data_IF_079859117193
#
_entry.id   IF_079859117193
#
_cell.length_a   1.000
_cell.length_b   1.000
_cell.length_c   1.000
_cell.angle_alpha   90.00
_cell.angle_beta   90.00
_cell.angle_gamma   90.00
#
_symmetry.space_group_name_H-M   'P 1'
#
loop_
_entity.id
_entity.type
_entity.pdbx_description
1 polymer ?
#
# COMPACT_ATOMS: atom_id res chain seq x y z
N UNK A 1 6.80 36.73 -26.94
CA UNK A 1 6.33 37.19 -26.09
C UNK A 1 5.42 36.50 -24.66
N UNK A 2 4.27 35.48 -25.34
CA UNK A 2 4.14 34.63 -24.44
C UNK A 2 4.71 33.68 -23.49
N UNK A 3 5.23 32.94 -23.94
CA UNK A 3 6.65 32.37 -23.33
C UNK A 3 7.51 32.43 -22.58
N UNK A 4 7.70 33.84 -22.31
CA UNK A 4 8.47 34.88 -21.88
C UNK A 4 8.25 34.86 -20.55
N UNK A 5 6.90 35.18 -20.19
CA UNK A 5 6.46 35.06 -18.80
C UNK A 5 6.33 33.68 -17.67
N UNK A 6 6.48 32.85 -18.29
CA UNK A 6 6.71 31.41 -17.54
C UNK A 6 7.89 31.32 -16.96
N UNK A 7 8.83 31.61 -18.17
CA UNK A 7 10.00 31.44 -17.67
C UNK A 7 10.64 32.05 -16.56
N UNK A 8 9.85 33.25 -16.39
CA UNK A 8 10.28 34.54 -14.96
C UNK A 8 10.26 33.69 -13.93
N UNK A 9 8.80 32.86 -13.65
CA UNK A 9 8.61 32.15 -12.73
C UNK A 9 8.84 30.48 -12.28
N UNK A 10 9.36 29.95 -13.64
CA UNK A 10 10.31 28.78 -14.12
C UNK A 10 11.67 28.98 -14.41
N UNK A 11 12.46 29.56 -13.50
CA UNK A 11 14.12 29.37 -13.53
C UNK A 11 14.67 28.25 -13.49
N UNK A 12 16.29 27.85 -13.72
CA UNK A 12 16.11 26.83 -13.31
C UNK A 12 16.33 26.21 -11.59
N UNK A 13 16.67 27.63 -10.79
CA UNK A 13 16.54 27.33 -9.55
C UNK A 13 14.97 26.95 -8.40
N UNK A 14 13.98 27.28 -9.59
CA UNK A 14 12.90 27.11 -9.39
C UNK A 14 12.33 25.70 -9.61
N UNK A 15 13.15 25.35 -10.29
CA UNK A 15 13.12 23.98 -11.17
C UNK A 15 13.61 22.55 -10.13
N UNK A 16 14.60 23.03 -9.54
CA UNK A 16 15.24 22.19 -8.64
C UNK A 16 14.55 22.54 -7.29
N UNK A 17 14.05 23.34 -6.90
CA UNK A 17 13.07 23.77 -5.69
C UNK A 17 11.90 22.78 -5.81
N UNK A 18 11.71 22.57 -6.63
CA UNK A 18 10.08 21.85 -7.07
C UNK A 18 10.86 20.51 -7.04
N UNK A 19 11.78 19.97 -7.65
CA UNK A 19 11.93 18.74 -7.38
C UNK A 19 12.30 18.43 -6.29
N UNK A 20 12.61 19.40 -5.30
CA UNK A 20 13.32 18.48 -4.21
C UNK A 20 11.86 18.69 -3.02
N UNK A 21 10.98 19.54 -3.37
CA UNK A 21 9.92 19.66 -2.61
C UNK A 21 9.06 18.37 -3.24
N UNK A 22 8.92 17.92 -4.20
CA UNK A 22 8.28 16.55 -5.14
C UNK A 22 8.96 15.11 -3.53
N UNK A 23 10.83 15.46 -4.53
CA UNK A 23 11.00 13.82 -3.49
C UNK A 23 10.83 14.19 -1.98
N UNK A 24 10.69 15.21 -1.51
CA UNK A 24 10.02 15.29 0.30
C UNK A 24 8.70 14.89 0.47
N UNK A 25 7.61 15.30 -0.74
CA UNK A 25 6.80 14.66 -0.71
C UNK A 25 6.23 12.71 -1.76
N UNK A 26 7.10 12.83 -1.78
CA UNK A 26 7.28 10.91 -2.43
C UNK A 26 8.02 10.06 -0.78
N UNK A 27 8.95 10.77 -0.22
CA UNK A 27 9.41 10.04 1.14
C UNK A 27 8.51 9.95 1.99
N UNK A 28 7.83 11.53 2.29
CA UNK A 28 6.67 11.32 3.18
C UNK A 28 5.76 10.46 2.88
N UNK A 29 4.55 10.21 1.75
CA UNK A 29 3.98 9.55 1.34
C UNK A 29 4.39 7.91 1.44
N UNK A 30 5.84 7.49 1.45
CA UNK A 30 6.34 6.14 1.45
C UNK A 30 6.52 5.82 3.21
N UNK A 31 6.38 6.95 4.15
CA UNK A 31 6.61 6.37 5.52
C UNK A 31 5.29 6.67 6.25
N UNK A 32 4.28 7.33 5.48
CA UNK A 32 3.18 7.91 6.14
C UNK A 32 1.84 6.79 5.59
N UNK A 33 1.86 5.82 4.61
CA UNK A 33 0.69 5.28 4.01
C UNK A 33 1.42 3.43 4.36
N UNK A 34 -0.33 3.56 4.74
CA UNK A 34 0.13 1.82 5.28
C UNK A 34 0.25 0.78 4.50
N UNK A 35 -0.16 1.33 3.29
CA UNK A 35 0.01 -0.05 2.19
C UNK A 35 1.20 0.49 1.66
N UNK A 36 2.14 1.11 1.70
CA UNK A 36 3.74 1.30 1.96
C UNK A 36 4.60 0.35 2.61
N UNK A 37 4.18 0.30 3.73
CA UNK A 37 4.64 -0.76 5.02
C UNK A 37 4.48 -1.81 4.87
N UNK A 38 3.16 -2.62 4.14
CA UNK A 38 2.71 -3.85 4.31
C UNK A 38 2.55 -4.70 2.65
N UNK A 39 2.96 -3.14 1.62
CA UNK A 39 3.15 -3.84 0.14
C UNK A 39 3.89 -4.98 -0.17
N UNK A 40 3.47 -5.63 -1.42
CA UNK A 40 4.58 -6.41 -1.82
C UNK A 40 5.69 -5.61 -2.87
N UNK A 41 7.25 -5.79 -2.32
CA UNK A 41 8.14 -5.57 -2.56
C UNK A 41 9.47 -6.49 -3.54
N UNK A 42 8.89 -7.25 -3.67
CA UNK A 42 9.22 -8.87 -4.37
C UNK A 42 8.94 -8.34 -5.69
N UNK A 43 9.08 -8.01 -6.99
CA UNK A 43 8.89 -8.10 -8.14
C UNK A 43 10.22 -7.91 -8.75
N UNK A 44 10.12 -8.74 -10.31
CA UNK A 44 10.94 -8.37 -11.34
C UNK A 44 10.35 -7.12 -12.08
N UNK A 45 11.40 -6.45 -13.13
CA UNK A 45 10.99 -5.12 -13.84
C UNK A 45 11.08 -4.28 -13.25
N UNK A 46 10.88 -3.30 -13.97
CA UNK A 46 10.75 -1.45 -13.53
C UNK A 46 9.57 -1.21 -13.94
N UNK A 47 8.69 -0.51 -13.15
CA UNK A 47 7.66 -0.08 -12.84
C UNK A 47 6.99 1.20 -13.89
N UNK A 48 8.21 1.80 -14.31
CA UNK A 48 8.68 2.72 -15.20
C UNK A 48 8.01 1.99 -16.57
N UNK A 49 8.78 0.93 -16.83
CA UNK A 49 7.84 0.43 -18.17
C UNK A 49 6.27 0.05 -18.36
N UNK A 50 5.33 0.24 -17.29
CA UNK A 50 4.57 0.24 -17.22
C UNK A 50 3.75 -1.58 -16.80
N UNK A 51 4.80 -1.91 -16.33
CA UNK A 51 4.43 -3.27 -15.93
C UNK A 51 5.28 -4.01 -15.21
N UNK A 52 4.88 -4.98 -13.62
CA UNK A 52 6.43 -5.79 -13.09
C UNK A 52 5.51 -7.36 -13.54
N UNK A 53 6.62 -7.89 -13.16
CA UNK A 53 6.40 -9.33 -12.51
C UNK A 53 5.92 -9.84 -11.68
N UNK A 54 5.62 -10.45 -10.93
CA UNK A 54 5.69 -10.97 -9.25
C UNK A 54 5.33 -12.78 -9.50
N UNK A 55 6.49 -13.60 -9.16
CA UNK A 55 6.56 -15.18 -9.49
C UNK A 55 5.95 -15.79 -8.07
N UNK A 56 4.96 -16.35 -8.31
CA UNK A 56 4.38 -17.33 -7.03
C UNK A 56 4.59 -18.78 -7.69
N UNK A 57 5.53 -19.59 -6.77
CA UNK A 57 5.96 -20.91 -7.13
C UNK A 57 5.09 -22.02 -5.96
N UNK A 58 4.92 -22.82 -6.75
CA UNK A 58 3.98 -23.83 -5.66
C UNK A 58 4.81 -24.69 -4.97
N UNK A 59 4.54 -25.18 -3.89
CA UNK A 59 5.25 -25.68 -2.64
C UNK A 59 5.82 -27.37 -3.49
N UNK A 60 7.24 -26.91 -3.39
CA UNK A 60 8.34 -28.53 -3.52
C UNK A 60 7.15 -29.63 -2.98
N UNK A 61 8.07 -30.82 -3.11
CA UNK A 61 7.80 -31.78 -2.73
C UNK A 61 8.83 -32.53 -1.89
N UNK A 62 8.60 -33.27 -0.96
CA UNK A 62 9.41 -33.93 -0.14
C UNK A 62 9.51 -35.00 -0.26
N UNK A 63 10.49 -35.98 -1.08
CA UNK A 63 10.51 -37.01 -1.38
C UNK A 63 11.28 -37.83 -0.60
N UNK A 64 11.74 -39.81 -0.44
CA UNK A 64 12.63 -40.14 -0.01
C UNK A 64 13.43 -40.33 -1.32
N UNK A 65 14.52 -40.20 -0.52
CA UNK A 65 15.98 -40.32 -1.52
C UNK A 65 16.19 -41.49 -2.07
N UNK A 66 16.12 -41.13 -3.60
CA UNK A 66 15.91 -41.69 -4.58
C UNK A 66 14.84 -42.07 -5.52
N UNK A 67 13.77 -41.62 -4.69
CA UNK A 67 12.05 -41.76 -5.65
C UNK A 67 12.13 -40.44 -6.19
N UNK A 68 12.53 -39.88 -5.95
CA UNK A 68 12.10 -38.38 -6.64
C UNK A 68 12.99 -38.33 -7.91
N UNK A 69 13.96 -39.40 -8.37
CA UNK A 69 15.46 -39.09 -9.32
C UNK A 69 14.91 -40.44 -10.53
N UNK A 70 13.80 -40.97 -10.01
CA UNK A 70 13.07 -41.83 -11.19
C UNK A 70 12.65 -41.78 -12.67
N UNK A 71 13.62 -42.26 -13.31
CA UNK A 71 13.71 -41.79 -14.91
C UNK A 71 15.26 -40.48 -15.15
N UNK A 72 15.63 -40.76 -13.84
CA UNK A 72 17.07 -39.23 -14.26
C UNK A 72 16.74 -38.23 -13.99
N UNK A 73 15.82 -37.51 -14.12
CA UNK A 73 15.55 -36.02 -13.86
C UNK A 73 14.77 -36.01 -12.50
N UNK A 74 15.01 -34.75 -11.79
CA UNK A 74 13.97 -34.26 -10.83
C UNK A 74 12.75 -33.94 -11.26
N UNK A 75 11.85 -33.35 -10.31
CA UNK A 75 10.21 -32.47 -10.53
C UNK A 75 11.35 -31.55 -11.11
N UNK A 76 10.12 -31.06 -12.19
CA UNK A 76 10.21 -29.36 -12.94
C UNK A 76 9.77 -28.60 -11.86
N UNK A 77 10.34 -27.44 -11.35
CA UNK A 77 10.18 -26.34 -10.79
C UNK A 77 8.74 -26.08 -11.69
N UNK A 78 7.86 -26.05 -10.79
CA UNK A 78 6.09 -25.52 -11.43
C UNK A 78 5.88 -24.76 -10.71
N UNK A 79 6.15 -23.40 -11.20
CA UNK A 79 6.15 -21.70 -11.44
C UNK A 79 4.36 -21.74 -11.84
N UNK A 80 3.83 -21.86 -10.56
CA UNK A 80 2.12 -21.74 -10.32
C UNK A 80 1.70 -20.55 -11.42
N UNK A 81 2.41 -19.52 -11.65
CA UNK A 81 2.16 -18.66 -13.00
C UNK A 81 2.84 -17.15 -12.28
N UNK A 82 3.01 -16.06 -13.27
CA UNK A 82 3.41 -14.92 -12.98
C UNK A 82 2.05 -14.10 -12.83
N UNK A 83 2.11 -13.39 -11.74
CA UNK A 83 1.06 -12.52 -11.34
C UNK A 83 1.69 -11.16 -12.06
N UNK A 84 1.25 -10.45 -13.28
CA UNK A 84 1.49 -8.93 -13.77
C UNK A 84 0.70 -8.28 -13.18
N UNK A 85 1.12 -7.27 -12.44
CA UNK A 85 0.96 -5.36 -12.16
C UNK A 85 1.13 -4.98 -13.20
N UNK A 86 0.07 -4.38 -14.03
CA UNK A 86 0.06 -3.01 -14.71
C UNK A 86 -0.10 -1.96 -14.06
N UNK A 87 0.81 -1.08 -14.49
CA UNK A 87 1.04 0.61 -13.85
C UNK A 87 -0.05 1.24 -14.88
N UNK A 88 -1.43 1.29 -14.72
CA UNK A 88 -2.37 1.62 -15.87
C UNK A 88 -3.58 2.36 -15.42
N UNK A 89 -3.20 3.17 -14.63
CA UNK A 89 -4.11 4.06 -13.46
C UNK A 89 -3.29 5.76 -13.79
N UNK A 90 -3.83 6.83 -14.10
CA UNK A 90 -2.81 7.71 -14.44
C UNK A 90 -3.93 8.44 -13.28
N UNK A 91 -3.50 9.14 -12.32
CA UNK A 91 -3.91 10.56 -11.45
C UNK A 91 -3.09 12.16 -11.71
N UNK A 92 -3.55 13.11 -11.52
CA UNK A 92 -2.89 14.10 -11.17
C UNK A 92 -3.94 14.54 -9.86
N UNK A 93 -3.12 15.52 -9.38
CA UNK A 93 -3.53 17.01 -8.42
C UNK A 93 -3.17 18.09 -9.45
N UNK A 94 -4.18 18.83 -9.86
CA UNK A 94 -3.75 20.20 -10.44
C UNK A 94 -4.39 21.45 -9.51
N UNK A 95 -3.75 22.15 -8.67
CA UNK A 95 -4.14 23.33 -8.47
C UNK A 95 -3.58 24.51 -8.87
N UNK A 96 -4.60 25.55 -8.96
CA UNK A 96 -4.67 26.82 -9.57
C UNK A 96 -4.12 27.80 -8.59
N UNK A 97 -2.88 28.23 -9.15
CA UNK A 97 -2.32 29.84 -8.37
C UNK A 97 -2.72 31.01 -8.42
N UNK A 98 -3.18 32.03 -8.11
CA UNK A 98 -3.48 33.33 -8.77
C UNK A 98 -1.95 33.84 -8.54
N UNK A 99 -1.87 34.67 -9.81
CA UNK A 99 -0.35 35.15 -9.87
C UNK A 99 0.03 36.51 -8.31
N UNK A 100 -1.52 36.67 -8.03
CA UNK A 100 -0.48 37.85 -7.21
C UNK A 100 0.12 36.89 -5.86
N UNK A 101 -0.66 35.25 -6.01
CA UNK A 101 -0.02 34.49 -4.59
C UNK A 101 1.48 33.96 -4.94
N UNK A 102 1.82 34.16 -6.45
CA UNK A 102 3.22 33.38 -6.79
C UNK A 102 3.88 35.11 -7.06
N UNK A 103 3.87 36.14 -6.83
CA UNK A 103 4.18 37.53 -6.41
C UNK A 103 5.06 37.39 -5.37
N UNK A 104 3.95 37.30 -4.10
CA UNK A 104 3.96 37.39 -2.82
C UNK A 104 5.01 36.42 -2.55
N UNK A 105 4.86 35.04 -2.93
CA UNK A 105 5.23 34.02 -2.13
C UNK A 105 6.92 32.90 -2.55
N UNK A 106 6.60 33.72 -4.38
CA UNK A 106 6.99 32.64 -5.38
C UNK A 106 6.76 31.37 -5.78
N UNK A 107 6.59 30.36 -7.05
CA UNK A 107 5.97 29.33 -7.56
C UNK A 107 5.97 28.16 -6.20
N UNK A 108 7.78 28.20 -6.04
CA UNK A 108 8.18 27.01 -5.24
C UNK A 108 7.68 27.08 -3.48
N UNK A 109 7.74 28.52 -3.16
CA UNK A 109 7.33 28.82 -2.12
C UNK A 109 6.22 28.20 -1.67
N UNK A 110 4.66 28.33 -3.02
CA UNK A 110 3.56 28.14 -2.93
C UNK A 110 3.48 26.13 -2.88
N UNK A 111 4.29 25.55 -3.97
CA UNK A 111 4.39 24.27 -3.67
C UNK A 111 4.79 23.61 -2.02
N UNK A 112 6.00 24.66 -2.02
CA UNK A 112 5.80 23.73 -0.25
C UNK A 112 4.64 24.21 0.89
N UNK A 113 3.90 25.05 0.63
CA UNK A 113 2.58 25.15 1.18
C UNK A 113 1.92 24.44 1.10
N UNK A 114 1.36 23.58 -0.13
CA UNK A 114 0.88 22.75 -0.29
C UNK A 114 1.30 21.16 -0.18
N UNK A 115 2.65 21.15 0.05
CA UNK A 115 3.38 19.59 0.23
C UNK A 115 2.34 19.01 0.82
N UNK A 116 1.81 19.64 2.69
CA UNK A 116 1.17 18.74 3.25
C UNK A 116 0.02 18.34 3.19
N UNK A 117 -0.25 19.00 2.08
CA UNK A 117 -1.97 18.52 1.91
C UNK A 117 -1.93 17.27 0.21
N UNK A 118 -0.84 17.46 -0.21
CA UNK A 118 -0.66 16.54 -1.59
C UNK A 118 -0.18 15.37 -0.76
N UNK A 119 0.69 15.24 0.16
CA UNK A 119 0.95 14.04 0.95
C UNK A 119 -0.35 13.26 1.47
N UNK A 120 -0.96 14.35 2.31
CA UNK A 120 -2.21 13.62 2.76
C UNK A 120 -3.27 13.07 2.00
N UNK A 121 -3.40 13.76 0.57
CA UNK A 121 -4.51 13.03 -0.48
C UNK A 121 -3.84 12.25 -0.99
N UNK A 122 -2.47 11.79 -1.33
CA UNK A 122 -1.93 10.54 -2.23
C UNK A 122 -1.96 9.68 -1.03
N UNK A 123 -1.88 9.91 0.25
CA UNK A 123 -1.85 8.57 1.02
C UNK A 123 -3.44 8.06 1.02
N UNK A 124 -4.29 9.03 1.45
CA UNK A 124 -5.28 8.69 1.42
C UNK A 124 -6.07 7.59 -0.12
N UNK A 125 -5.34 8.22 -0.95
CA UNK A 125 -5.99 7.91 -2.61
C UNK A 125 -5.33 5.93 -2.03
N UNK A 126 -3.84 6.14 -1.71
CA UNK A 126 -3.02 5.04 -2.30
C UNK A 126 -3.59 3.62 -1.17
N UNK A 127 -4.07 4.13 0.24
CA UNK A 127 -4.33 3.14 0.74
C UNK A 127 -5.79 2.97 0.52
N UNK A 128 -6.79 3.94 0.37
CA UNK A 128 -7.58 3.64 -0.07
C UNK A 128 -8.45 2.27 -0.91
N UNK A 129 -7.47 2.47 -2.31
CA UNK A 129 -7.09 1.53 -3.38
C UNK A 129 -6.62 0.52 -3.01
N UNK A 130 -5.29 -0.05 -1.79
CA UNK A 130 -4.82 -0.72 -1.84
C UNK A 130 -6.20 -1.72 -0.79
N UNK A 131 -6.78 -1.42 -0.39
CA UNK A 131 -7.67 -1.76 0.68
C UNK A 131 -9.00 -2.23 -0.05
N UNK A 132 -9.18 -0.99 -1.07
CA UNK A 132 -10.42 -2.27 -2.10
C UNK A 132 -10.30 -3.20 -2.49
N UNK A 133 -8.73 -3.10 -2.98
CA UNK A 133 -8.06 -4.04 -3.73
C UNK A 133 -8.38 -5.62 -2.97
N UNK A 134 -7.45 -5.36 -1.74
CA UNK A 134 -7.96 -6.32 -1.00
C UNK A 134 -8.78 -6.90 -0.26
N UNK A 135 -9.98 -6.27 -0.01
CA UNK A 135 -11.51 -6.70 -0.15
C UNK A 135 -11.88 -7.10 -1.06
N UNK A 136 -11.84 -6.69 -2.20
CA UNK A 136 -12.51 -7.41 -3.52
C UNK A 136 -11.78 -8.98 -3.99
N UNK A 137 -10.78 -8.85 -3.62
CA UNK A 137 -10.22 -10.37 -3.86
C UNK A 137 -9.54 -11.30 -3.08
N UNK A 138 -10.06 -11.07 -1.94
CA UNK A 138 -9.66 -11.66 -0.54
C UNK A 138 -11.28 -12.39 -0.33
N UNK A 139 -11.12 -13.62 0.67
CA UNK A 139 -12.10 -14.28 1.20
C UNK A 139 -12.59 -13.86 2.60
N UNK A 140 -14.17 -13.39 2.27
CA UNK A 140 -14.69 -13.58 3.61
C UNK A 140 -14.35 -14.47 4.94
N UNK A 141 -14.33 -14.30 5.83
CA UNK A 141 -14.57 -15.23 7.28
C UNK A 141 -15.86 -14.87 8.00
N UNK A 142 -16.52 -15.56 8.42
CA UNK A 142 -17.86 -15.76 8.99
C UNK A 142 -16.87 -15.99 10.65
N UNK A 143 -17.05 -15.10 11.42
CA UNK A 143 -16.14 -15.23 13.38
C UNK A 143 -17.81 -15.43 13.96
N UNK A 144 -17.07 -16.79 14.67
CA UNK A 144 -18.27 -16.75 15.74
C UNK A 144 -17.99 -16.73 17.65
N UNK A 145 -16.90 -16.48 17.46
CA UNK A 145 -16.21 -15.38 18.93
C UNK A 145 -17.13 -14.66 19.17
N UNK A 146 -17.27 -14.29 20.52
CA UNK A 146 -18.21 -13.59 21.77
C UNK A 146 -17.53 -12.40 21.96
N UNK A 147 -15.79 -12.64 22.33
CA UNK A 147 -15.39 -11.28 22.35
C UNK A 147 -14.31 -11.16 21.14
N UNK A 148 -14.20 -9.81 21.54
CA UNK A 148 -13.21 -8.98 20.26
C UNK A 148 -11.90 -10.07 19.84
N UNK A 149 -11.24 -10.45 21.07
CA UNK A 149 -10.49 -11.25 21.24
C UNK A 149 -10.71 -12.03 20.36
N UNK A 150 -11.58 -13.21 20.76
CA UNK A 150 -11.97 -14.46 19.87
C UNK A 150 -12.43 -14.54 18.62
N UNK A 151 -12.42 -13.14 18.34
CA UNK A 151 -12.67 -12.93 16.95
C UNK A 151 -11.55 -12.43 16.17
N UNK A 152 -10.67 -11.88 16.17
CA UNK A 152 -9.13 -11.59 15.92
C UNK A 152 -8.85 -12.86 15.75
N UNK A 153 -8.93 -13.67 17.19
CA UNK A 153 -7.70 -14.75 16.66
C UNK A 153 -8.45 -15.77 15.89
N UNK A 154 -9.62 -15.99 15.56
CA UNK A 154 -10.39 -17.09 14.59
C UNK A 154 -10.11 -16.32 13.43
N UNK A 155 -9.93 -14.93 12.91
CA UNK A 155 -9.63 -14.49 11.90
C UNK A 155 -8.12 -14.45 11.29
N UNK A 156 -7.05 -14.36 12.23
CA UNK A 156 -5.71 -14.39 12.22
C UNK A 156 -5.30 -16.27 12.07
N UNK A 157 -6.02 -17.11 12.30
CA UNK A 157 -5.85 -18.23 12.58
C UNK A 157 -6.20 -18.76 11.20
N UNK A 158 -7.57 -18.41 10.62
CA UNK A 158 -8.21 -18.74 8.80
C UNK A 158 -6.95 -18.77 7.90
N UNK A 159 -5.85 -17.28 8.58
CA UNK A 159 -4.97 -17.27 7.34
C UNK A 159 -4.09 -18.23 7.74
N UNK A 160 -3.85 -18.18 8.83
CA UNK A 160 -2.55 -19.18 9.41
C UNK A 160 -2.54 -20.57 9.40
N UNK A 161 -3.31 -21.35 9.44
CA UNK A 161 -3.90 -22.62 8.67
C UNK A 161 -4.41 -22.77 7.29
N UNK A 162 -3.93 -21.59 6.77
CA UNK A 162 -4.47 -21.70 4.88
C UNK A 162 -3.52 -23.07 4.41
N UNK A 163 -4.29 -23.75 3.67
CA UNK A 163 -3.03 -24.86 3.09
C UNK A 163 -4.12 -25.20 1.69
N UNK A 164 -2.95 -25.16 0.45
CA UNK A 164 -2.83 -24.70 -1.08
C UNK A 164 -1.62 -25.47 -1.40
N UNK A 165 -1.56 -25.32 -2.73
CA UNK A 165 -0.45 -25.69 -3.35
C UNK A 165 0.65 -24.67 -3.86
N UNK A 166 0.64 -23.91 -3.09
CA UNK A 166 1.55 -22.82 -2.58
C UNK A 166 2.31 -22.42 -1.10
N UNK A 167 0.57 -22.87 -0.47
CA UNK A 167 0.90 -22.47 1.27
C UNK A 167 1.05 -23.61 1.99
N UNK A 168 1.45 -24.53 2.95
CA UNK A 168 0.80 -25.22 3.71
C UNK A 168 1.31 -24.35 5.62
N UNK A 169 0.39 -23.12 5.31
CA UNK A 169 0.35 -22.78 6.63
C UNK A 169 1.09 -21.76 6.71
N UNK A 170 1.72 -20.84 7.29
CA UNK A 170 1.60 -19.14 7.10
C UNK A 170 2.33 -18.77 8.82
N UNK A 171 3.31 -18.66 8.89
CA UNK A 171 3.97 -18.27 10.48
C UNK A 171 3.49 -16.91 10.74
N UNK A 172 2.82 -16.91 12.01
CA UNK A 172 2.21 -15.87 12.54
C UNK A 172 2.79 -14.34 12.81
N UNK A 173 3.95 -14.25 12.89
CA UNK A 173 4.74 -13.02 12.59
C UNK A 173 4.93 -12.58 11.48
N UNK A 174 4.71 -13.10 9.89
CA UNK A 174 4.94 -12.62 8.61
C UNK A 174 3.19 -12.48 8.79
N UNK A 175 2.01 -12.56 9.75
CA UNK A 175 1.05 -11.35 9.17
C UNK A 175 0.58 -10.14 9.56
N UNK A 176 -0.36 -9.72 9.27
CA UNK A 176 -0.64 -8.32 9.47
C UNK A 176 -2.31 -7.89 9.67
N UNK A 177 -2.70 -7.71 10.57
CA UNK A 177 -4.09 -6.86 10.67
C UNK A 177 -4.21 -5.77 10.85
N UNK A 178 -5.21 -5.50 9.95
CA UNK A 178 -5.97 -3.66 9.67
C UNK A 178 -7.19 -4.09 10.18
N UNK A 179 -7.30 -2.70 10.95
CA UNK A 179 -8.59 -2.81 11.61
C UNK A 179 -9.19 -1.37 11.38
N UNK A 180 -10.48 -1.24 11.30
CA UNK A 180 -11.16 -0.01 11.32
C UNK A 180 -10.72 0.71 12.72
N UNK A 181 -10.69 2.18 13.19
CA UNK A 181 -10.49 2.94 14.26
C UNK A 181 -11.26 2.59 15.66
N UNK A 182 -12.50 2.21 14.70
CA UNK A 182 -13.71 1.73 16.18
C UNK A 182 -12.87 0.45 16.73
N UNK A 183 -12.74 -0.64 16.08
CA UNK A 183 -12.07 -1.89 16.13
C UNK A 183 -10.39 -1.67 16.94
N UNK A 184 -10.01 -1.17 16.28
CA UNK A 184 -8.78 -0.26 17.02
C UNK A 184 -8.51 -0.12 18.57
N UNK A 185 -9.81 0.63 18.76
CA UNK A 185 -9.88 1.43 19.97
C UNK A 185 -10.85 0.28 20.61
N UNK A 186 -11.44 -0.51 20.53
CA UNK A 186 -12.07 -1.60 21.27
C UNK A 186 -10.51 -2.91 21.38
N UNK A 187 -10.13 -2.92 20.65
CA UNK A 187 -8.57 -3.55 20.85
C UNK A 187 -7.96 -2.82 22.06
N UNK A 188 -8.08 -1.71 22.00
CA UNK A 188 -6.88 -0.79 23.34
C UNK A 188 -8.02 -1.17 24.71
N UNK A 189 -8.65 -0.97 24.80
CA UNK A 189 -9.81 -1.20 25.77
C UNK A 189 -9.63 -2.48 26.21
N UNK A 190 -9.51 -4.06 25.46
CA UNK A 190 -9.25 -4.81 25.98
C UNK A 190 -7.91 -4.89 26.42
N UNK A 191 -6.90 -4.66 25.99
CA UNK A 191 -5.18 -4.41 25.94
C UNK A 191 -5.01 -3.90 27.55
N UNK A 192 -6.18 -2.68 28.11
CA UNK A 192 -5.82 -2.01 29.07
C UNK A 192 -6.22 -2.86 30.11
N UNK A 193 -7.17 -3.68 29.80
CA UNK A 193 -7.81 -4.36 31.29
C UNK A 193 -7.22 -5.82 31.19
N UNK A 194 -6.46 -6.23 30.58
CA UNK A 194 -5.51 -7.47 31.00
C UNK A 194 -4.04 -6.92 31.80
N UNK A 195 -3.70 -7.52 33.16
CA UNK A 195 -2.28 -7.31 33.55
C UNK A 195 -1.02 -7.49 32.88
N UNK A 196 -0.37 -6.39 32.12
CA UNK A 196 0.66 -6.45 31.84
C UNK A 196 1.69 -7.70 31.65
N UNK A 197 1.23 -8.46 32.67
CA UNK A 197 2.32 -9.62 33.11
C UNK A 197 2.05 -10.72 32.43
N UNK A 198 0.85 -10.70 31.63
CA UNK A 198 0.29 -11.94 31.11
C UNK A 198 0.38 -11.83 29.41
N UNK A 199 0.27 -10.71 29.34
CA UNK A 199 0.30 -10.39 27.53
C UNK A 199 1.15 -10.24 26.46
N UNK A 200 1.16 -11.14 25.60
CA UNK A 200 1.69 -10.57 24.58
C UNK A 200 1.71 -9.38 23.71
N UNK A 201 1.02 -8.35 24.07
CA UNK A 201 -0.33 -7.65 23.69
C UNK A 201 0.57 -6.00 23.90
N UNK A 202 0.87 -5.45 22.77
CA UNK A 202 1.49 -4.15 22.96
C UNK A 202 0.57 -3.59 21.60
N UNK A 203 0.05 -1.86 22.03
CA UNK A 203 -0.14 -0.97 21.22
C UNK A 203 -0.21 -1.82 19.52
N UNK A 204 1.09 -1.98 19.28
CA UNK A 204 1.24 -2.38 17.76
C UNK A 204 0.82 -3.63 17.88
N UNK A 205 0.95 -4.94 18.63
CA UNK A 205 1.19 -6.40 18.47
C UNK A 205 0.07 -7.11 19.34
N UNK A 206 -1.08 -7.96 18.28
CA UNK A 206 -1.45 -8.68 19.07
C UNK A 206 -0.89 -10.33 18.95
N UNK A 207 -0.61 -10.55 20.40
CA UNK A 207 0.23 -12.07 20.05
C UNK A 207 0.98 -12.32 18.77
N UNK A 208 1.86 -11.27 18.68
CA UNK A 208 3.10 -10.86 17.25
C UNK A 208 2.55 -11.00 16.58
N UNK A 209 0.79 -10.89 16.29
CA UNK A 209 0.39 -10.10 14.67
C UNK A 209 0.70 -8.57 14.65
N UNK A 210 0.89 -7.76 13.86
CA UNK A 210 1.62 -6.86 13.66
C UNK A 210 -0.28 -5.94 13.21
N UNK A 211 -0.97 -4.96 14.42
CA UNK A 211 -2.27 -4.13 14.15
C UNK A 211 -1.66 -2.76 13.09
N UNK A 212 -2.62 -2.42 12.41
CA UNK A 212 -2.50 -0.93 12.03
C UNK A 212 -4.34 -0.67 12.00
N UNK A 213 -4.21 0.78 12.63
CA UNK A 213 -5.10 1.55 12.26
C UNK A 213 -5.63 2.21 11.30
N UNK A 214 -6.65 1.31 10.43
CA UNK A 214 -6.95 2.29 8.87
C UNK A 214 -8.17 2.65 9.02
N UNK A 215 -8.53 4.06 8.94
CA UNK A 215 -9.74 4.69 8.28
C UNK A 215 -10.22 4.62 7.01
N UNK A 216 -9.35 3.72 6.55
CA UNK A 216 -9.48 4.03 5.00
C UNK A 216 -10.33 2.66 4.61
N UNK A 217 -10.52 1.51 5.43
CA UNK A 217 -10.61 0.54 4.65
C UNK A 217 -12.23 0.48 4.88
N UNK A 218 -12.98 -0.38 4.36
CA UNK A 218 -14.74 -0.32 4.32
C UNK A 218 -14.87 -2.05 5.31
N UNK A 219 -14.00 -2.32 5.75
CA UNK A 219 -14.03 -3.66 6.26
C UNK A 219 -13.57 -3.56 8.03
N UNK A 220 -14.42 -3.92 8.89
CA UNK A 220 -13.72 -3.86 10.15
C UNK A 220 -12.56 -4.33 10.72
N UNK A 221 -12.10 -5.35 10.16
CA UNK A 221 -10.93 -6.36 9.86
C UNK A 221 -10.89 -6.77 8.49
N UNK A 222 -9.06 -6.91 8.27
CA UNK A 222 -8.61 -7.70 7.16
C UNK A 222 -7.45 -8.06 7.60
N UNK A 223 -7.03 -9.31 7.54
CA UNK A 223 -5.65 -10.35 7.98
C UNK A 223 -5.29 -10.63 6.88
N UNK A 224 -3.47 -10.42 6.65
CA UNK A 224 -3.78 -11.05 5.26
C UNK A 224 -1.89 -11.40 5.55
N UNK A 225 -1.31 -12.14 4.88
CA UNK A 225 0.30 -12.39 4.83
C UNK A 225 1.30 -10.51 4.04
N UNK A 226 1.98 -10.31 4.73
CA UNK A 226 2.53 -8.63 4.63
C UNK A 226 2.96 -9.33 3.00
N UNK A 227 2.96 -8.40 2.13
CA UNK A 227 3.42 -8.47 1.22
C UNK A 227 2.12 -9.00 -0.17
N UNK A 228 0.57 -9.49 0.75
CA UNK A 228 -0.51 -9.86 -0.40
C UNK A 228 -0.71 -9.14 -1.46
N UNK A 229 -0.47 -7.97 -1.21
CA UNK A 229 -0.86 -6.91 -2.96
C UNK A 229 -0.33 -6.07 -3.31
N UNK A 230 0.31 -6.05 -4.25
CA UNK A 230 1.20 -5.42 -4.86
C UNK A 230 0.64 -4.18 -5.26
N UNK A 231 1.41 -3.09 -4.59
CA UNK A 231 0.89 -1.63 -5.18
C UNK A 231 2.03 -0.87 -5.94
N UNK A 232 2.11 -0.28 -7.23
CA UNK A 232 3.30 0.19 -7.95
C UNK A 232 2.86 1.59 -8.56
N UNK A 233 3.72 2.61 -7.85
CA UNK A 233 3.74 3.90 -7.76
C UNK A 233 4.33 4.13 -8.53
N UNK A 234 4.08 4.76 -9.95
CA UNK A 234 5.29 5.92 -10.61
C UNK A 234 5.02 7.16 -10.58
N UNK A 235 6.34 8.47 -10.74
CA UNK A 235 5.62 9.51 -10.48
C UNK A 235 6.35 10.36 -11.42
N UNK A 236 5.94 11.40 -12.02
CA UNK A 236 6.34 12.36 -12.37
C UNK A 236 7.02 13.23 -11.79
N UNK A 237 7.77 14.27 -11.47
CA UNK A 237 7.88 15.98 -11.18
C UNK A 237 7.17 16.89 -11.34
N UNK A 238 7.11 17.57 -10.31
CA UNK A 238 5.70 19.04 -10.11
C UNK A 238 6.28 19.70 -11.70
N UNK A 239 5.25 19.81 -12.44
CA UNK A 239 4.62 20.61 -13.59
C UNK A 239 4.34 21.82 -13.16
N UNK A 240 4.62 22.55 -13.72
CA UNK A 240 3.39 23.97 -13.76
C UNK A 240 3.61 24.61 -15.02
N UNK A 241 2.05 25.09 -15.81
CA UNK A 241 1.62 25.51 -16.85
C UNK A 241 0.73 26.41 -16.70
N UNK A 242 1.11 27.44 -17.75
CA UNK A 242 0.22 28.34 -17.37
C UNK A 242 -1.40 28.76 -18.00
N UNK A 243 -2.18 28.67 -17.47
CA UNK A 243 -3.66 28.47 -17.71
C UNK A 243 -4.10 29.70 -18.48
N UNK A 244 -4.53 28.70 -19.88
CA UNK A 244 -4.67 29.74 -20.94
C UNK A 244 -6.42 30.71 -21.41
N UNK A 245 -5.71 31.52 -21.21
CA UNK A 245 -7.06 32.93 -21.06
C UNK A 245 -6.79 33.57 -19.69
N UNK A 246 -6.28 33.00 -18.32
CA UNK A 246 -5.78 33.49 -17.28
C UNK A 246 -4.09 34.32 -16.81
N UNK A 247 -4.48 34.48 -16.08
CA UNK A 247 -2.98 34.97 -15.53
C UNK A 247 -2.39 33.96 -14.70
N UNK A 248 -2.87 33.43 -13.90
CA UNK A 248 -3.27 32.08 -13.15
C UNK A 248 -2.16 31.50 -13.74
N UNK A 249 -1.67 30.54 -12.59
CA UNK A 249 -0.38 29.12 -13.16
C UNK A 249 -1.00 27.52 -12.34
N UNK A 250 -1.36 26.80 -13.34
CA UNK A 250 -1.49 25.79 -12.73
C UNK A 250 -0.59 24.94 -12.34
N UNK A 251 -0.30 24.52 -10.77
CA UNK A 251 0.74 23.43 -10.52
C UNK A 251 0.44 22.28 -10.03
N UNK A 252 0.81 21.37 -11.21
CA UNK A 252 0.55 19.74 -11.55
C UNK A 252 1.39 19.05 -11.18
N UNK A 253 1.00 17.77 -10.54
CA UNK A 253 1.50 16.86 -9.99
C UNK A 253 0.97 15.55 -10.41
N UNK A 254 1.69 14.71 -10.89
CA UNK A 254 1.34 13.49 -11.49
C UNK A 254 1.87 12.01 -11.14
N UNK A 255 0.92 11.02 -11.32
CA UNK A 255 1.19 9.55 -10.72
C UNK A 255 0.69 8.77 -11.33
N UNK A 256 1.38 7.98 -11.57
CA UNK A 256 0.54 6.62 -12.71
C UNK A 256 0.67 5.09 -11.38
N UNK A 257 -0.43 4.58 -10.92
CA UNK A 257 -0.14 3.46 -10.32
C UNK A 257 -0.48 2.10 -11.12
N UNK A 258 -0.65 1.28 -10.47
CA UNK A 258 -1.53 -0.55 -10.65
C UNK A 258 -1.21 -0.96 -8.91
N UNK A 259 -2.31 -1.54 -9.01
CA UNK A 259 -2.85 -2.45 -7.88
C UNK A 259 -3.32 -3.41 -7.98
N UNK A 260 -2.77 -4.93 -7.27
CA UNK A 260 -2.92 -6.02 -7.32
C UNK A 260 -2.98 -7.08 -6.31
N UNK A 261 -3.94 -8.19 -6.18
CA UNK A 261 -3.65 -9.30 -5.18
C UNK A 261 -2.96 -9.91 -5.86
N UNK A 262 -1.59 -10.39 -4.99
CA UNK A 262 -0.50 -11.50 -5.26
C UNK A 262 -0.97 -12.27 -4.98
N UNK A 263 -1.81 -12.36 -3.73
CA UNK A 263 -1.70 -13.59 -2.96
C UNK A 263 -3.35 -13.96 -2.48
N UNK A 264 -4.18 -13.79 -3.23
CA UNK A 264 -6.01 -13.41 -2.77
C UNK A 264 -6.17 -14.28 -1.96
N UNK A 265 -5.41 -15.70 -1.80
CA UNK A 265 -6.05 -16.96 -0.67
C UNK A 265 -5.50 -16.73 0.86
N UNK A 266 -4.22 -15.38 0.77
CA UNK A 266 -3.66 -15.53 2.11
C UNK A 266 -4.21 -14.04 2.57
N UNK A 267 -5.82 -13.39 1.73
CA UNK A 267 -6.38 -12.28 2.48
C UNK A 267 -7.47 -12.74 2.83
N UNK A 268 -7.71 -12.31 4.00
CA UNK A 268 -9.36 -13.21 4.84
C UNK A 268 -9.85 -11.81 5.13
N UNK A 269 -10.92 -10.93 5.65
CA UNK A 269 -11.36 -10.31 6.24
C UNK A 269 -12.97 -10.75 6.54
N UNK A 270 -13.36 -9.72 7.59
CA UNK A 270 -14.53 -10.46 8.39
C UNK A 270 -15.47 -9.19 8.04
N UNK A 271 -17.16 -9.50 8.05
CA UNK A 271 -17.98 -7.97 8.15
C UNK A 271 -18.21 -7.33 9.60
N UNK A 272 -18.06 -8.33 10.18
CA UNK A 272 -18.59 -7.65 11.78
C UNK A 272 -17.10 -8.35 12.71
N UNK A 273 -16.71 -7.46 13.64
CA UNK A 273 -15.92 -8.28 14.76
C UNK A 273 -16.29 -7.63 16.18
#
# INVERSE_FOLDING_TARGET
MRQDALNIYVNGETKDKLAETYGAVIEAVQKGAVSEQIKNKNYSGDPTTGSVEIDRFKNATIDNLGTARTGGKGKALDNGGKVVVNVDTDKEIVEELAKKDIKLFGLAGMAERRKANHVKRMIAYLDSEFFACAEKEGTKVELSGETIQAKLEELILSVETTKNDYVDGVDRDMLVVTVTPAVYSAIQNYIDSVPNSLSGLTDEYFHKVRIYSNHRQTKPAICMIEGAVAQLVTTDEYEAEKIPLSNDIALELFFSKGTKAVMPDLIKYADAI
#
